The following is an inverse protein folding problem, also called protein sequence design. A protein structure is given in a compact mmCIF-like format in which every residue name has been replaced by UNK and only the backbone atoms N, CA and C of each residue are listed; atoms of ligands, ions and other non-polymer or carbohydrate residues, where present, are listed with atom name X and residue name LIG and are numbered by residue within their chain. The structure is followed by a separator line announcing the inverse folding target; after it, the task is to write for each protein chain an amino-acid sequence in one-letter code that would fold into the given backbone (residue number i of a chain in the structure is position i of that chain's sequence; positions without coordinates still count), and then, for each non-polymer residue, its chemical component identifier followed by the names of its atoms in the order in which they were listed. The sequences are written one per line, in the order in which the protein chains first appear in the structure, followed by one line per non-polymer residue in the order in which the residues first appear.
data_IF_372177762450
#
_entry.id   IF_372177762450
#
_cell.length_a   1.000
_cell.length_b   1.000
_cell.length_c   1.000
_cell.angle_alpha   90.00
_cell.angle_beta   90.00
_cell.angle_gamma   90.00
#
_symmetry.space_group_name_H-M   'P 1'
#
loop_
_entity.id
_entity.type
_entity.pdbx_description
1 polymer ?
#
# COMPACT_ATOMS: atom_id res chain seq x y z
N UNK A 1 -22.05 15.07 6.72
CA UNK A 1 -20.46 14.81 6.97
C UNK A 1 -19.58 15.80 6.27
N UNK A 2 -18.90 17.09 6.86
CA UNK A 2 -18.69 17.97 6.43
C UNK A 2 -17.54 17.47 5.81
N UNK A 3 -17.69 16.77 3.76
CA UNK A 3 -17.20 16.23 2.85
C UNK A 3 -15.47 17.10 2.63
N UNK A 4 -15.06 18.18 3.05
CA UNK A 4 -13.98 18.79 2.81
C UNK A 4 -12.81 17.80 3.62
N UNK A 5 -12.73 17.67 4.88
CA UNK A 5 -11.75 17.16 5.54
C UNK A 5 -11.52 15.79 5.21
N UNK A 6 -11.83 15.17 4.36
CA UNK A 6 -11.92 13.80 3.65
C UNK A 6 -11.62 13.71 2.10
N UNK A 7 -12.29 14.72 1.38
CA UNK A 7 -12.14 14.97 0.17
C UNK A 7 -10.95 15.44 -0.08
N UNK A 8 -9.51 15.13 -0.20
CA UNK A 8 -8.06 16.00 -1.12
C UNK A 8 -8.57 16.36 -2.58
N UNK A 9 -8.76 17.74 -2.61
CA UNK A 9 -8.39 18.48 -3.33
C UNK A 9 -6.37 18.80 -3.55
N UNK A 10 -5.95 18.03 -2.91
CA UNK A 10 -4.22 18.84 -2.88
C UNK A 10 -3.87 17.32 -2.78
N UNK A 11 -2.20 17.29 -2.89
CA UNK A 11 -1.77 15.73 -3.13
C UNK A 11 -1.30 15.23 -1.55
N UNK A 12 -0.98 14.17 -1.59
CA UNK A 12 -0.91 13.40 -0.42
C UNK A 12 1.03 13.69 -0.30
N UNK A 13 1.31 14.92 0.07
CA UNK A 13 2.19 15.40 -0.15
C UNK A 13 2.75 15.60 1.58
N UNK A 14 3.97 16.02 1.93
CA UNK A 14 4.47 15.75 3.33
C UNK A 14 3.92 16.55 4.33
N UNK A 15 3.52 18.19 3.82
CA UNK A 15 2.63 19.00 4.32
C UNK A 15 1.20 18.70 4.51
N UNK A 16 0.68 17.82 3.37
CA UNK A 16 -0.83 18.03 3.79
C UNK A 16 -1.14 16.69 4.98
N UNK A 17 -0.16 15.92 4.85
CA UNK A 17 -0.32 13.87 5.78
C UNK A 17 0.36 14.92 7.11
N UNK A 18 0.72 15.71 7.19
CA UNK A 18 1.87 16.23 8.85
C UNK A 18 0.72 17.31 8.95
N UNK A 19 0.48 18.17 8.56
CA UNK A 19 -1.21 18.88 8.38
C UNK A 19 -2.35 18.04 9.68
N UNK A 20 -2.68 16.89 8.90
CA UNK A 20 -3.61 16.08 9.36
C UNK A 20 -3.43 14.99 10.72
N UNK A 21 -2.01 14.12 10.27
CA UNK A 21 -1.61 13.40 11.61
C UNK A 21 -0.19 13.91 12.22
N UNK A 22 0.34 14.65 11.86
CA UNK A 22 1.90 15.22 12.45
C UNK A 22 1.50 15.89 13.88
N UNK A 23 2.82 15.83 14.70
CA UNK A 23 2.93 15.96 16.16
C UNK A 23 2.59 17.60 15.77
N UNK A 24 1.78 17.65 17.27
CA UNK A 24 1.66 18.96 17.81
C UNK A 24 3.42 19.32 18.32
N UNK A 25 3.89 20.63 18.32
CA UNK A 25 5.38 21.37 18.78
C UNK A 25 4.25 22.27 19.20
N UNK A 26 5.09 22.69 20.40
CA UNK A 26 4.57 24.17 21.41
C UNK A 26 5.00 25.40 20.38
N UNK A 27 3.56 25.98 19.55
CA UNK A 27 3.24 27.10 18.86
C UNK A 27 2.48 26.88 17.33
N UNK A 28 1.74 25.23 17.37
CA UNK A 28 1.55 25.17 16.19
C UNK A 28 0.20 23.90 16.39
N UNK A 29 -1.01 24.47 16.36
CA UNK A 29 -1.54 23.63 17.05
C UNK A 29 -2.35 22.67 15.58
N UNK A 30 -1.95 21.26 15.44
CA UNK A 30 -1.95 20.77 14.42
C UNK A 30 -3.41 20.04 14.49
N UNK A 31 -4.19 19.56 13.44
CA UNK A 31 -5.38 19.46 13.39
C UNK A 31 -6.38 18.30 13.93
N UNK A 32 -6.62 17.73 15.45
CA UNK A 32 -7.15 16.91 15.96
C UNK A 32 -8.35 16.66 15.23
N UNK A 33 -8.71 17.36 14.18
CA UNK A 33 -10.68 17.43 13.45
C UNK A 33 -10.34 15.98 13.08
N UNK A 34 -9.85 15.15 12.45
CA UNK A 34 -10.19 13.57 12.29
C UNK A 34 -9.95 12.73 13.68
N UNK A 35 -9.58 13.21 14.55
CA UNK A 35 -9.86 12.63 15.96
C UNK A 35 -11.20 12.68 16.81
N UNK A 36 -11.50 14.09 16.65
CA UNK A 36 -12.61 14.63 17.06
C UNK A 36 -13.81 13.72 16.64
N UNK A 37 -13.64 14.09 15.10
CA UNK A 37 -14.69 13.06 14.04
C UNK A 37 -14.79 11.87 14.22
N UNK A 38 -13.72 11.54 14.76
CA UNK A 38 -13.89 10.04 14.22
C UNK A 38 -13.53 8.69 15.49
N UNK A 39 -12.64 9.25 15.92
CA UNK A 39 -12.16 8.73 17.35
C UNK A 39 -13.07 9.06 18.47
N UNK A 40 -13.00 10.00 19.08
CA UNK A 40 -13.79 10.95 20.22
C UNK A 40 -15.23 10.37 20.30
N UNK A 41 -15.59 10.26 19.49
CA UNK A 41 -17.43 9.71 19.51
C UNK A 41 -17.74 8.78 20.30
N UNK A 42 -16.58 7.34 19.98
CA UNK A 42 -16.54 6.31 19.54
C UNK A 42 -15.68 5.79 21.73
N UNK A 43 -14.75 6.67 21.73
CA UNK A 43 -14.08 6.90 23.01
C UNK A 43 -14.54 6.49 24.06
N UNK A 44 -15.61 6.76 24.72
CA UNK A 44 -16.87 6.38 26.03
C UNK A 44 -16.91 4.70 25.75
N UNK A 45 -17.01 4.16 24.42
CA UNK A 45 -17.30 2.53 24.46
C UNK A 45 -16.11 1.87 25.00
N UNK A 46 -14.98 2.12 24.82
CA UNK A 46 -13.49 1.67 24.65
C UNK A 46 -12.96 1.25 25.76
N UNK A 47 -14.23 1.36 27.06
CA UNK A 47 -13.50 0.93 28.67
C UNK A 47 -12.70 -0.76 28.45
N UNK A 48 -11.43 -0.84 28.84
CA UNK A 48 -11.03 -1.92 28.86
C UNK A 48 -10.52 -2.56 27.61
N UNK A 49 -10.68 -1.96 26.48
CA UNK A 49 -10.56 -2.27 24.80
C UNK A 49 -9.37 -2.08 24.92
N UNK A 50 -8.71 -3.60 24.81
CA UNK A 50 -7.32 -3.51 23.40
C UNK A 50 -6.83 -3.37 22.44
N UNK A 51 -7.95 -3.94 21.91
CA UNK A 51 -8.11 -4.09 20.51
C UNK A 51 -9.02 -3.49 19.69
N UNK A 52 -9.30 -2.46 18.60
CA UNK A 52 -10.36 -2.09 17.80
C UNK A 52 -10.25 -2.79 16.52
N UNK A 53 -11.39 -3.25 16.41
CA UNK A 53 -11.78 -3.87 14.71
C UNK A 53 -12.47 -2.90 13.82
N UNK A 54 -12.10 -2.52 13.05
CA UNK A 54 -12.13 -1.49 11.93
C UNK A 54 -13.01 -2.10 10.30
N UNK A 55 -13.88 -1.88 10.04
CA UNK A 55 -14.18 -2.56 8.51
C UNK A 55 -14.83 -0.90 8.09
N UNK A 56 -13.88 -0.16 7.47
CA UNK A 56 -14.32 0.96 6.81
C UNK A 56 -14.89 1.16 6.00
N UNK A 57 -15.29 2.48 5.69
CA UNK A 57 -16.45 2.51 4.35
C UNK A 57 -16.21 3.76 3.75
N UNK A 58 -15.93 3.93 2.41
CA UNK A 58 -15.77 5.00 1.67
C UNK A 58 -14.90 5.55 1.79
N UNK A 59 -14.45 6.93 2.19
CA UNK A 59 -13.43 7.74 2.31
C UNK A 59 -12.67 7.22 3.74
N UNK A 60 -13.29 6.81 4.58
CA UNK A 60 -12.57 6.02 5.72
C UNK A 60 -11.24 5.08 5.57
N UNK A 61 -11.56 4.25 4.10
CA UNK A 61 -9.97 3.07 3.98
C UNK A 61 -8.76 4.39 3.69
N UNK A 62 -8.71 5.90 3.51
CA UNK A 62 -8.14 6.42 3.36
C UNK A 62 -7.09 6.90 4.67
N UNK A 63 -7.77 6.36 6.18
CA UNK A 63 -7.71 7.00 6.96
C UNK A 63 -6.57 6.00 8.18
N UNK A 64 -5.85 6.47 8.01
CA UNK A 64 -4.52 6.11 9.34
C UNK A 64 -5.26 6.06 10.68
N UNK A 65 -5.82 5.13 10.85
CA UNK A 65 -6.60 4.69 12.19
C UNK A 65 -5.74 5.14 13.17
N UNK A 66 -4.39 4.55 13.14
CA UNK A 66 -3.35 4.34 14.16
C UNK A 66 -3.00 5.91 14.42
N UNK A 67 -2.65 6.38 13.63
CA UNK A 67 -2.21 8.10 13.46
C UNK A 67 -3.32 8.93 13.88
N UNK A 68 -4.54 8.48 14.73
CA UNK A 68 -5.11 9.63 15.01
C UNK A 68 -4.85 10.18 16.49
N UNK A 69 -4.46 11.14 16.65
CA UNK A 69 -4.07 11.97 17.71
C UNK A 69 -5.26 13.11 18.29
N UNK A 70 -5.15 13.32 19.86
CA UNK A 70 -5.62 14.43 20.53
C UNK A 70 -4.51 15.72 20.41
N UNK A 71 -5.07 17.32 20.41
CA UNK A 71 -4.32 17.89 20.57
C UNK A 71 -2.76 17.46 21.42
N UNK A 72 -2.86 16.56 22.33
CA UNK A 72 -2.02 16.18 23.54
C UNK A 72 -0.43 15.53 22.74
N UNK A 73 -0.81 15.06 21.50
CA UNK A 73 0.01 13.97 20.80
C UNK A 73 -0.06 12.54 21.34
N UNK A 74 -1.21 12.44 22.27
CA UNK A 74 -1.66 10.79 22.52
C UNK A 74 -2.02 10.32 21.20
N UNK A 75 -1.33 9.60 20.71
CA UNK A 75 -2.14 8.45 19.65
C UNK A 75 -2.78 7.38 20.14
N UNK A 76 -3.67 7.29 19.03
CA UNK A 76 -4.82 6.18 19.24
C UNK A 76 -3.70 4.68 19.28
N UNK A 77 -2.92 4.31 18.25
CA UNK A 77 -1.79 3.29 18.47
C UNK A 77 -1.50 3.54 19.73
N UNK A 78 -0.87 3.96 21.05
CA UNK A 78 -0.15 4.28 21.71
C UNK A 78 -0.89 3.28 23.20
N UNK A 79 -3.02 3.15 23.16
CA UNK A 79 -3.02 2.55 23.84
C UNK A 79 -3.90 1.52 23.33
N UNK A 80 -4.53 1.24 22.20
CA UNK A 80 -5.02 0.46 21.67
C UNK A 80 -4.42 0.06 19.98
N UNK A 81 -4.86 -1.31 20.14
CA UNK A 81 -4.28 -2.23 18.71
C UNK A 81 -5.74 -2.23 17.78
N UNK A 82 -4.97 -1.59 16.56
CA UNK A 82 -5.58 -1.27 15.38
C UNK A 82 -5.66 -2.62 14.81
N UNK A 83 -6.92 -2.73 14.06
CA UNK A 83 -7.05 -4.39 13.35
C UNK A 83 -8.02 -3.72 12.20
N UNK A 84 -7.82 -3.66 11.10
CA UNK A 84 -8.36 -3.41 9.78
C UNK A 84 -8.86 -4.79 9.26
N UNK A 85 -10.52 -4.67 9.11
CA UNK A 85 -10.82 -6.23 8.36
C UNK A 85 -11.77 -5.72 7.31
N UNK A 86 -11.79 -6.55 6.13
CA UNK A 86 -12.90 -6.16 5.30
C UNK A 86 -14.19 -6.25 5.53
N UNK A 87 -15.00 -6.79 6.16
CA UNK A 87 -16.19 -7.17 6.60
C UNK A 87 -16.11 -7.56 7.94
N UNK A 88 -17.29 -7.34 8.62
CA UNK A 88 -17.40 -7.90 10.37
C UNK A 88 -17.71 -9.22 10.42
N UNK A 89 -17.80 -9.63 9.35
CA UNK A 89 -17.89 -11.66 9.45
C UNK A 89 -16.42 -12.05 9.69
N UNK A 90 -15.35 -11.35 9.65
CA UNK A 90 -14.10 -12.18 10.06
C UNK A 90 -13.59 -11.59 11.39
N UNK A 91 -14.46 -10.80 12.28
CA UNK A 91 -14.18 -11.16 13.62
C UNK A 91 -13.45 -12.35 14.61
N UNK A 92 -14.48 -12.68 13.94
CA UNK A 92 -14.39 -14.17 14.81
C UNK A 92 -12.78 -14.75 14.51
N UNK A 93 -11.96 -14.47 13.97
CA UNK A 93 -10.53 -14.37 13.78
C UNK A 93 -9.66 -14.53 14.85
N UNK A 94 -9.41 -15.15 15.82
CA UNK A 94 -8.55 -15.13 16.68
C UNK A 94 -7.21 -14.66 16.16
N UNK A 95 -6.33 -13.66 16.90
CA UNK A 95 -5.04 -13.67 16.06
C UNK A 95 -4.07 -15.13 16.76
N UNK A 96 -3.83 -15.78 15.33
CA UNK A 96 -3.39 -16.93 15.33
C UNK A 96 -1.74 -16.87 15.02
N UNK A 97 -0.77 -17.93 15.80
CA UNK A 97 0.35 -17.89 15.72
C UNK A 97 0.48 -18.83 14.22
N UNK A 98 1.18 -18.19 12.98
CA UNK A 98 1.52 -18.78 12.09
C UNK A 98 2.71 -19.26 12.10
N UNK A 99 2.83 -19.83 11.10
CA UNK A 99 4.57 -20.80 10.71
C UNK A 99 4.57 -20.15 9.16
N UNK A 100 5.69 -19.94 9.07
CA UNK A 100 6.24 -18.94 7.49
C UNK A 100 7.25 -20.57 7.46
N UNK A 101 7.27 -20.65 6.56
CA UNK A 101 7.90 -21.81 5.32
C UNK A 101 8.87 -21.24 4.68
N UNK A 102 8.13 -20.89 3.44
CA UNK A 102 8.12 -20.27 2.71
C UNK A 102 7.95 -18.34 2.37
N UNK A 103 9.11 -17.91 1.63
CA UNK A 103 8.51 -16.96 1.38
C UNK A 103 9.08 -16.06 -0.54
N UNK A 104 7.98 -15.31 -1.35
CA UNK A 104 8.83 -14.97 -2.79
C UNK A 104 8.70 -13.40 -2.30
N UNK A 105 10.04 -12.99 -2.60
CA UNK A 105 10.47 -11.23 -2.40
C UNK A 105 10.51 -10.58 -4.03
N UNK A 106 9.97 -9.47 -4.02
CA UNK A 106 10.30 -8.94 -5.29
C UNK A 106 10.68 -7.56 -5.46
N UNK A 107 12.02 -7.06 -5.56
CA UNK A 107 12.57 -6.12 -5.29
C UNK A 107 14.01 -5.67 -6.39
N UNK A 108 14.35 -4.53 -6.68
CA UNK A 108 15.46 -3.89 -7.04
C UNK A 108 15.10 -4.09 -8.44
N UNK A 109 13.62 -4.05 -9.21
CA UNK A 109 13.34 -4.51 -10.08
C UNK A 109 13.64 -3.24 -11.05
N UNK A 110 14.32 -3.49 -12.58
CA UNK A 110 14.61 -2.88 -14.14
C UNK A 110 13.55 -2.83 -14.86
N UNK A 111 12.61 -1.97 -14.95
CA UNK A 111 11.51 -1.61 -15.41
C UNK A 111 11.88 -1.50 -16.91
N UNK A 112 13.10 -1.15 -17.20
CA UNK A 112 14.05 -1.06 -18.45
C UNK A 112 13.46 -2.19 -19.19
N UNK A 113 12.88 -2.21 -20.44
CA UNK A 113 13.20 -3.53 -21.56
C UNK A 113 13.80 -2.89 -22.54
N UNK A 114 14.08 -3.60 -23.35
CA UNK A 114 15.24 -3.61 -24.81
C UNK A 114 14.82 -2.88 -25.79
N UNK A 115 14.27 -2.23 -25.45
CA UNK A 115 13.75 -1.24 -26.61
C UNK A 115 13.37 0.59 -25.77
N UNK A 116 13.55 0.64 -24.70
CA UNK A 116 13.22 1.35 -23.78
C UNK A 116 13.62 2.29 -24.30
N UNK A 117 13.31 3.71 -24.54
CA UNK A 117 13.85 4.96 -25.15
C UNK A 117 14.10 6.11 -23.48
N UNK A 118 13.20 5.90 -23.01
CA UNK A 118 12.71 7.02 -21.76
C UNK A 118 12.02 6.22 -20.66
N UNK A 119 12.88 6.32 -19.26
CA UNK A 119 12.57 5.72 -17.96
C UNK A 119 11.14 6.61 -17.33
N UNK A 120 10.06 5.96 -17.81
CA UNK A 120 9.28 6.38 -16.97
C UNK A 120 8.56 5.63 -16.16
N UNK A 121 8.93 4.43 -15.48
CA UNK A 121 9.35 4.20 -14.19
C UNK A 121 10.79 4.27 -13.82
N UNK A 122 11.25 4.70 -12.97
CA UNK A 122 12.63 4.49 -12.57
C UNK A 122 13.26 3.45 -11.43
N UNK A 123 14.44 3.27 -11.49
CA UNK A 123 14.90 2.45 -10.66
C UNK A 123 14.74 2.40 -9.32
N UNK A 124 14.11 1.97 -8.45
CA UNK A 124 13.78 1.82 -7.06
C UNK A 124 15.34 1.27 -6.39
N UNK A 125 15.88 1.92 -5.86
CA UNK A 125 17.41 1.35 -5.32
C UNK A 125 17.47 1.00 -3.98
N UNK A 126 16.45 1.81 -3.22
CA UNK A 126 15.90 1.25 -1.45
C UNK A 126 15.39 -0.19 -1.88
N UNK A 127 14.50 -0.54 -2.81
CA UNK A 127 13.87 -1.66 -2.93
C UNK A 127 14.22 -3.10 -2.79
N UNK A 128 15.72 -2.74 -3.69
CA UNK A 128 16.91 -3.77 -3.78
C UNK A 128 17.46 -3.96 -2.29
N UNK A 129 17.49 -3.15 -1.04
CA UNK A 129 18.71 -3.34 -0.39
C UNK A 129 17.11 -4.14 0.77
N UNK A 130 16.12 -3.37 0.89
CA UNK A 130 14.60 -3.96 0.74
C UNK A 130 14.44 -5.33 1.43
N UNK A 131 14.65 -6.02 -0.24
CA UNK A 131 14.56 -7.53 -0.09
C UNK A 131 15.58 -8.04 0.37
N UNK A 132 16.86 -7.74 0.12
CA UNK A 132 18.60 -8.24 0.77
C UNK A 132 18.44 -8.57 2.32
N UNK A 133 17.82 -7.47 2.58
CA UNK A 133 17.64 -7.47 4.05
C UNK A 133 16.64 -8.27 4.53
N UNK A 134 14.61 -8.38 4.15
CA UNK A 134 14.02 -9.44 4.12
C UNK A 134 14.90 -10.57 4.28
N UNK A 135 15.17 -11.21 2.92
CA UNK A 135 15.69 -12.58 2.36
C UNK A 135 16.99 -13.01 4.13
N UNK A 136 17.86 -12.18 4.09
CA UNK A 136 18.49 -12.27 4.96
C UNK A 136 18.06 -12.64 6.43
N UNK A 137 16.82 -12.01 7.56
CA UNK A 137 16.15 -12.48 8.05
C UNK A 137 15.78 -13.51 8.40
N UNK A 138 14.77 -14.07 6.86
CA UNK A 138 14.00 -14.75 6.94
C UNK A 138 14.83 -16.14 6.85
N UNK A 139 16.56 -16.49 5.68
CA UNK A 139 16.84 -17.17 5.93
C UNK A 139 17.82 -17.40 7.32
N UNK A 140 18.29 -16.70 8.65
CA UNK A 140 18.54 -16.85 9.48
C UNK A 140 17.38 -17.76 10.67
N UNK A 141 16.02 -17.43 10.15
CA UNK A 141 14.73 -18.15 10.95
C UNK A 141 14.43 -19.24 9.92
N UNK A 142 15.24 -19.97 9.24
CA UNK A 142 15.37 -21.22 8.57
C UNK A 142 14.22 -21.25 7.41
N UNK A 143 13.29 -19.87 7.01
CA UNK A 143 12.27 -20.07 5.70
C UNK A 143 13.23 -19.68 4.77
N UNK A 144 12.50 -20.49 3.51
CA UNK A 144 13.08 -20.69 2.14
C UNK A 144 12.68 -19.44 1.73
N UNK A 145 13.16 -18.82 1.01
CA UNK A 145 13.46 -17.36 0.17
C UNK A 145 14.02 -17.85 -1.33
N UNK A 146 13.04 -17.42 -2.06
CA UNK A 146 13.38 -17.20 -3.67
C UNK A 146 13.19 -15.20 -3.53
N UNK A 147 13.99 -14.83 -4.44
CA UNK A 147 14.39 -13.38 -4.73
C UNK A 147 14.34 -13.31 -5.72
N UNK A 148 13.43 -12.32 -6.49
CA UNK A 148 13.64 -11.93 -7.49
C UNK A 148 13.82 -10.36 -7.69
N UNK A 149 14.85 -10.17 -8.81
CA UNK A 149 15.32 -8.81 -9.36
C UNK A 149 15.63 -8.44 -10.44
N UNK A 150 16.15 -7.27 -10.80
CA UNK A 150 16.14 -6.85 -11.94
C UNK A 150 15.64 -6.81 -12.98
N UNK A 151 15.70 -7.35 -14.49
CA UNK A 151 15.12 -8.52 -15.32
C UNK A 151 14.69 -9.30 -14.92
N UNK A 152 15.06 -10.25 -14.07
CA UNK A 152 14.44 -11.07 -13.63
C UNK A 152 12.66 -11.54 -12.79
N UNK A 153 12.58 -10.01 -12.18
CA UNK A 153 11.75 -9.95 -11.34
C UNK A 153 9.90 -9.05 -12.24
N UNK A 154 10.04 -10.50 -13.39
CA UNK A 154 9.00 -10.05 -14.22
C UNK A 154 7.87 -10.66 -14.07
N UNK A 155 6.71 -10.04 -14.66
CA UNK A 155 5.15 -10.48 -14.16
C UNK A 155 4.94 -12.01 -14.39
N UNK A 156 5.68 -12.70 -15.18
CA UNK A 156 5.32 -14.07 -15.03
C UNK A 156 5.82 -14.92 -13.97
N UNK A 157 6.79 -14.26 -13.69
CA UNK A 157 7.74 -14.86 -12.01
C UNK A 157 6.76 -14.47 -10.75
N UNK A 158 6.11 -13.40 -11.05
CA UNK A 158 5.05 -13.38 -9.74
C UNK A 158 3.94 -14.37 -10.78
N UNK A 159 3.19 -14.24 -11.24
CA UNK A 159 2.27 -15.45 -11.66
C UNK A 159 2.63 -16.73 -11.19
N UNK A 160 3.55 -17.37 -11.30
CA UNK A 160 4.05 -18.87 -11.62
C UNK A 160 4.65 -18.79 -9.92
N UNK A 161 5.20 -18.11 -9.42
CA UNK A 161 5.55 -18.24 -7.91
C UNK A 161 3.93 -17.51 -6.88
N UNK A 162 3.25 -16.98 -6.94
CA UNK A 162 2.55 -16.73 -6.00
C UNK A 162 1.46 -17.06 -5.36
N UNK A 163 1.45 -18.72 -6.25
CA UNK A 163 0.35 -19.88 -5.31
C UNK A 163 0.50 -20.81 -4.01
N UNK A 164 1.84 -20.61 -4.29
CA UNK A 164 2.49 -21.58 -3.10
C UNK A 164 3.14 -20.60 -2.52
N UNK A 165 2.91 -19.42 -1.87
CA UNK A 165 4.12 -19.00 -0.70
C UNK A 165 3.39 -18.76 0.36
N UNK A 166 3.73 -18.66 1.29
CA UNK A 166 3.43 -17.68 2.74
C UNK A 166 3.84 -16.05 2.72
N UNK A 167 4.71 -16.18 2.42
CA UNK A 167 4.83 -14.48 2.22
C UNK A 167 5.06 -14.27 0.78
N UNK A 168 4.31 -13.22 0.34
CA UNK A 168 4.36 -12.53 -0.61
C UNK A 168 4.91 -11.24 -0.59
N UNK A 169 6.31 -10.53 -0.72
CA UNK A 169 6.91 -9.40 -0.07
C UNK A 169 7.29 -8.70 -2.10
N UNK A 170 6.44 -7.30 -2.18
CA UNK A 170 6.55 -6.75 -3.43
C UNK A 170 6.85 -5.24 -3.68
N UNK A 171 8.43 -4.91 -3.08
CA UNK A 171 8.57 -3.45 -3.46
C UNK A 171 8.89 -3.34 -4.66
N UNK A 172 7.81 -2.32 -5.45
CA UNK A 172 8.16 -1.95 -6.70
C UNK A 172 7.44 -0.65 -7.03
N UNK A 173 6.92 -0.06 -8.19
CA UNK A 173 6.09 1.12 -8.44
C UNK A 173 4.62 0.04 -8.72
N UNK A 174 3.69 1.06 -8.25
CA UNK A 174 2.01 0.71 -8.03
C UNK A 174 1.74 2.14 -8.75
N UNK A 175 0.46 1.94 -10.07
CA UNK A 175 0.06 3.26 -10.47
C UNK A 175 -2.10 2.68 -10.07
N UNK A 176 -2.66 3.60 -10.35
CA UNK A 176 -3.99 3.97 -10.36
C UNK A 176 -4.55 5.30 -10.77
N UNK A 177 -5.40 4.50 -11.79
CA UNK A 177 -6.15 5.93 -12.61
C UNK A 177 -7.52 6.04 -11.76
N UNK A 178 -8.20 7.44 -11.46
CA UNK A 178 -9.67 7.86 -11.63
C UNK A 178 -10.40 7.28 -12.45
N UNK A 179 -11.56 7.35 -12.54
CA UNK A 179 -13.16 7.30 -12.91
C UNK A 179 -12.59 8.27 -14.82
N UNK A 180 -12.86 7.92 -15.86
CA UNK A 180 -12.48 8.09 -16.78
C UNK A 180 -13.48 9.26 -17.15
N UNK A 181 -14.82 9.80 -16.67
CA UNK A 181 -15.34 10.89 -16.62
C UNK A 181 -14.49 11.72 -16.18
N UNK A 182 -13.78 11.44 -14.58
CA UNK A 182 -13.55 12.60 -14.09
C UNK A 182 -12.21 12.82 -14.40
N UNK A 183 -11.00 11.71 -14.91
CA UNK A 183 -10.49 12.08 -16.10
C UNK A 183 -10.10 13.58 -16.79
N UNK A 184 -11.22 13.24 -17.53
CA UNK A 184 -11.40 14.65 -18.92
C UNK A 184 -12.12 16.22 -17.86
N UNK A 185 -12.87 15.81 -16.93
CA UNK A 185 -12.86 16.92 -15.76
C UNK A 185 -11.83 17.58 -15.65
N UNK A 186 -10.98 17.13 -15.19
CA UNK A 186 -9.69 17.12 -14.63
C UNK A 186 -8.74 17.58 -15.36
N UNK A 187 -8.60 16.65 -17.00
CA UNK A 187 -7.83 17.38 -17.92
C UNK A 187 -8.85 18.91 -18.17
N UNK A 188 -9.43 19.10 -18.56
CA UNK A 188 -10.60 20.28 -19.29
C UNK A 188 -10.34 21.27 -18.16
N UNK A 189 -9.90 21.38 -17.43
CA UNK A 189 -9.70 22.18 -16.08
C UNK A 189 -8.44 23.12 -15.86
N UNK A 190 -7.55 22.87 -16.32
CA UNK A 190 -6.16 22.93 -16.30
C UNK A 190 -5.36 23.81 -15.68
N UNK A 191 -5.68 23.37 -13.90
CA UNK A 191 -4.70 24.39 -12.76
C UNK A 191 -3.75 23.02 -12.42
N UNK A 192 -2.09 23.22 -13.30
CA UNK A 192 -1.32 22.66 -12.31
C UNK A 192 -1.56 22.45 -10.85
N UNK A 193 -2.62 21.83 -10.49
CA UNK A 193 -2.67 21.35 -8.80
C UNK A 193 -1.81 20.54 -8.32
N UNK A 194 -0.58 21.22 -7.87
CA UNK A 194 0.69 20.76 -7.73
C UNK A 194 1.17 19.12 -7.49
N UNK A 195 1.68 18.71 -8.17
CA UNK A 195 2.09 17.06 -8.15
C UNK A 195 1.51 15.95 -7.90
N UNK A 196 -0.11 15.96 -8.39
CA UNK A 196 -0.13 14.71 -9.42
C UNK A 196 0.11 14.15 -10.11
N UNK A 197 1.73 14.74 -10.25
CA UNK A 197 2.43 13.98 -11.43
C UNK A 197 2.34 11.96 -10.80
N UNK A 198 1.19 11.80 -11.62
CA UNK A 198 1.10 9.91 -12.26
C UNK A 198 2.72 9.72 -12.45
N UNK A 199 3.33 9.16 -11.17
CA UNK A 199 4.91 8.80 -11.75
C UNK A 199 4.51 8.40 -13.25
N UNK A 200 4.27 8.15 -14.66
CA UNK A 200 4.06 7.95 -15.40
C UNK A 200 3.61 9.33 -16.39
N UNK A 201 2.99 9.91 -15.80
CA UNK A 201 2.11 10.99 -16.76
C UNK A 201 2.87 11.76 -18.17
N UNK A 202 4.22 11.49 -18.74
CA UNK A 202 4.81 12.29 -19.81
C UNK A 202 4.32 11.34 -21.01
N UNK A 203 3.93 11.46 -21.82
CA UNK A 203 3.41 11.63 -23.48
C UNK A 203 3.48 9.97 -23.43
N UNK A 204 2.46 9.22 -23.55
CA UNK A 204 2.18 8.03 -24.19
C UNK A 204 0.80 7.22 -23.99
N UNK A 205 0.12 6.81 -25.43
CA UNK A 205 -0.83 6.18 -25.94
C UNK A 205 -1.16 5.13 -24.66
N UNK A 206 -0.13 4.28 -24.49
CA UNK A 206 0.09 2.83 -23.27
C UNK A 206 -0.48 3.55 -21.91
N UNK A 207 -0.51 4.64 -21.50
CA UNK A 207 -1.24 4.94 -20.43
C UNK A 207 -2.80 5.52 -20.92
N UNK A 208 -3.34 5.73 -21.87
CA UNK A 208 -4.79 6.04 -22.37
C UNK A 208 -5.28 4.38 -22.51
N UNK A 209 -5.22 3.47 -22.47
CA UNK A 209 -5.66 2.29 -22.23
C UNK A 209 -5.86 2.09 -21.22
N UNK A 210 -4.69 2.14 -20.09
CA UNK A 210 -5.13 2.07 -18.76
C UNK A 210 -6.40 3.13 -18.16
N UNK A 211 -6.23 4.39 -18.60
CA UNK A 211 -6.75 5.95 -18.00
C UNK A 211 -8.14 5.47 -18.77
N UNK A 212 -8.59 5.22 -20.15
CA UNK A 212 -9.60 5.30 -20.27
C UNK A 212 -10.67 3.82 -20.17
N UNK A 213 -9.87 3.05 -19.35
CA UNK A 213 -10.69 1.22 -19.37
C UNK A 213 -12.42 1.85 -18.28
N UNK A 214 -12.92 0.97 -18.56
CA UNK A 214 -13.96 1.31 -18.03
C UNK A 214 -13.62 0.27 -16.69
N UNK A 215 -13.09 -0.33 -16.66
CA UNK A 215 -13.47 -1.72 -15.50
C UNK A 215 -12.02 -0.41 -14.40
N UNK A 216 -12.70 -0.49 -13.46
CA UNK A 216 -11.49 -0.14 -12.03
C UNK A 216 -10.62 -1.35 -11.44
N UNK A 217 -10.73 -2.33 -11.81
CA UNK A 217 -9.39 -3.49 -11.80
C UNK A 217 -8.56 -3.40 -12.70
N UNK A 218 -8.89 -2.69 -13.70
CA UNK A 218 -7.44 -2.22 -15.45
C UNK A 218 -6.78 -1.21 -15.03
N UNK A 219 -7.63 -0.29 -13.78
CA UNK A 219 -6.86 1.06 -13.85
C UNK A 219 -5.93 1.10 -12.45
N UNK A 220 -5.44 0.00 -12.35
CA UNK A 220 -4.48 0.07 -11.11
C UNK A 220 -4.02 -1.38 -11.16
N UNK A 221 -2.29 -0.96 -10.86
CA UNK A 221 -1.65 -2.48 -10.81
C UNK A 221 -0.32 -2.16 -10.30
N UNK A 222 0.35 -3.19 -10.88
CA UNK A 222 1.93 -2.99 -10.13
C UNK A 222 2.82 -3.42 -11.26
N UNK A 223 4.06 -1.97 -11.01
CA UNK A 223 5.07 -2.49 -12.52
C UNK A 223 6.08 -4.01 -11.98
N UNK A 224 6.62 -4.37 -12.82
CA UNK A 224 7.45 -5.69 -12.94
C UNK A 224 8.25 -4.91 -14.58
N UNK A 225 9.52 -5.96 -14.13
CA UNK A 225 11.10 -6.04 -15.46
C UNK A 225 9.90 -5.54 -17.05
N UNK A 226 10.13 -4.53 -17.43
CA UNK A 226 10.16 -4.32 -19.12
C UNK A 226 8.93 -3.67 -19.03
N UNK A 227 8.20 -3.13 -18.28
CA UNK A 227 7.12 -2.26 -18.10
C UNK A 227 7.32 -0.68 -18.82
N UNK A 228 8.49 -0.37 -19.20
CA UNK A 228 8.84 0.96 -19.81
C UNK A 228 8.61 0.56 -20.87
N UNK A 229 8.81 -0.20 -21.68
CA UNK A 229 7.97 -0.41 -23.29
C UNK A 229 6.45 -0.35 -23.30
N UNK A 230 6.07 -1.15 -22.61
CA UNK A 230 4.63 -0.76 -22.30
C UNK A 230 3.57 0.94 -22.63
N UNK A 231 4.76 2.18 -22.02
CA UNK A 231 4.66 3.20 -21.51
C UNK A 231 5.13 3.93 -22.51
N UNK A 232 5.87 3.37 -23.43
CA UNK A 232 6.59 3.76 -24.55
C UNK A 232 6.35 3.77 -25.54
N UNK A 233 5.30 3.13 -26.08
CA UNK A 233 3.85 2.76 -26.90
C UNK A 233 4.65 1.91 -28.08
N UNK A 234 5.43 0.60 -27.49
CA UNK A 234 6.19 -0.29 -28.28
C UNK A 234 5.38 -1.50 -28.22
N UNK A 235 4.53 -1.81 -29.52
CA UNK A 235 4.06 -2.91 -30.10
C UNK A 235 4.32 -4.05 -28.80
N UNK A 236 3.84 -4.48 -27.83
CA UNK A 236 4.24 -5.75 -27.34
C UNK A 236 2.77 -6.86 -27.97
N UNK A 237 3.40 -7.67 -28.24
CA UNK A 237 2.33 -9.08 -28.47
C UNK A 237 1.16 -9.24 -27.49
N UNK A 238 -0.17 -9.01 -27.49
CA UNK A 238 -1.06 -8.76 -26.21
C UNK A 238 -1.12 -9.84 -25.39
N UNK A 239 -0.49 -11.17 -26.06
CA UNK A 239 -0.32 -12.24 -25.28
C UNK A 239 1.20 -12.75 -24.54
N UNK A 240 2.04 -11.48 -24.81
CA UNK A 240 3.16 -11.92 -23.67
C UNK A 240 2.89 -10.76 -22.50
N UNK A 241 3.66 -11.40 -21.48
CA UNK A 241 3.73 -10.34 -20.61
C UNK A 241 4.13 -9.02 -20.79
N UNK A 242 3.41 -7.87 -20.11
CA UNK A 242 3.69 -6.74 -20.71
C UNK A 242 4.18 -5.84 -19.50
N UNK A 243 4.84 -6.70 -18.52
CA UNK A 243 5.68 -5.84 -17.44
C UNK A 243 4.36 -5.29 -16.57
N UNK A 244 3.40 -5.55 -16.43
CA UNK A 244 2.21 -4.92 -15.91
C UNK A 244 1.25 -5.56 -15.42
N UNK A 245 1.30 -5.90 -13.95
CA UNK A 245 0.24 -6.91 -12.88
C UNK A 245 -0.59 -5.71 -12.62
N UNK A 246 -2.04 -6.59 -13.48
CA UNK A 246 -3.45 -5.16 -13.05
C UNK A 246 -4.01 -5.74 -11.67
N UNK A 247 -4.84 -5.31 -11.17
CA UNK A 247 -5.46 -5.37 -10.31
C UNK A 247 -6.69 -6.92 -10.69
N UNK A 248 -7.32 -6.85 -12.17
CA UNK A 248 -7.82 -7.61 -12.82
C UNK A 248 -7.26 -9.23 -12.34
N UNK A 249 -6.16 -9.36 -13.12
CA UNK A 249 -4.97 -10.05 -12.77
C UNK A 249 -4.73 -10.88 -11.83
N UNK A 250 -4.59 -10.25 -10.64
CA UNK A 250 -4.16 -10.30 -9.19
C UNK A 250 -5.68 -10.85 -8.59
N UNK A 251 -6.77 -10.58 -9.37
CA UNK A 251 -8.02 -10.95 -8.24
C UNK A 251 -7.90 -12.69 -8.68
N UNK A 252 -7.76 -12.76 -10.64
CA UNK A 252 -7.82 -14.08 -11.18
C UNK A 252 -6.80 -15.28 -10.25
N UNK A 253 -5.77 -15.08 -9.52
CA UNK A 253 -4.57 -15.92 -8.75
C UNK A 253 -5.04 -16.26 -7.54
N UNK A 254 -4.56 -17.53 -7.87
CA UNK A 254 -5.22 -17.96 -5.87
C UNK A 254 -3.93 -17.61 -4.89
N UNK A 255 -4.54 -17.07 -4.08
CA UNK A 255 -3.39 -16.84 -3.29
C UNK A 255 -4.27 -17.23 -1.73
N UNK A 256 -5.19 -18.20 -1.19
CA UNK A 256 -5.84 -18.54 -0.53
C UNK A 256 -5.00 -19.43 0.37
N UNK A 257 -3.78 -20.14 0.09
CA UNK A 257 -2.52 -20.26 0.78
C UNK A 257 -1.91 -19.57 2.04
N UNK A 258 -1.56 -17.96 1.32
CA UNK A 258 -0.83 -16.86 1.43
C UNK A 258 -1.26 -16.16 2.79
N UNK A 259 -0.25 -16.50 3.63
CA UNK A 259 -0.57 -16.02 5.25
C UNK A 259 -0.77 -13.95 4.78
N UNK A 260 0.17 -13.91 4.12
CA UNK A 260 0.69 -12.43 4.41
C UNK A 260 1.76 -11.87 3.03
N UNK A 261 0.63 -10.67 2.42
CA UNK A 261 1.36 -10.01 1.25
C UNK A 261 1.58 -8.52 1.75
N UNK A 262 3.15 -8.39 1.05
CA UNK A 262 3.04 -7.03 1.43
C UNK A 262 3.32 -6.37 0.33
N UNK A 263 2.46 -5.09 0.27
CA UNK A 263 2.81 -4.16 -1.07
C UNK A 263 3.23 -3.17 -0.49
N UNK A 264 4.46 -3.29 -0.50
CA UNK A 264 6.07 -2.22 -0.39
C UNK A 264 6.02 -1.13 -1.83
N UNK A 265 4.82 -0.64 -2.19
CA UNK A 265 4.44 -0.37 -4.03
C UNK A 265 3.92 0.68 -4.00
N UNK A 266 3.45 1.29 -3.12
CA UNK A 266 1.88 2.36 -3.03
C UNK A 266 2.42 3.63 -2.96
N UNK A 267 2.43 4.37 -3.76
CA UNK A 267 2.23 5.90 -4.42
C UNK A 267 0.79 6.13 -4.92
N UNK A 268 -0.24 5.96 -4.46
CA UNK A 268 -1.46 5.78 -4.53
C UNK A 268 -2.48 5.53 -3.73
N UNK A 269 -2.70 7.11 -2.84
CA UNK A 269 -4.03 7.20 -1.84
C UNK A 269 -5.12 6.84 -2.11
N UNK A 270 -5.47 5.53 -2.65
CA UNK A 270 -7.05 5.09 -2.54
C UNK A 270 -8.10 6.19 -3.47
N UNK A 271 -7.98 5.41 -4.60
CA UNK A 271 -8.97 6.70 -5.49
C UNK A 271 -9.89 6.93 -5.37
N UNK A 272 -10.84 7.55 -6.31
CA UNK A 272 -11.49 8.75 -6.29
C UNK A 272 -13.05 7.95 -5.71
N UNK A 273 -13.18 8.50 -4.43
CA UNK A 273 -14.71 7.45 -3.98
C UNK A 273 -15.53 8.77 -3.87
N UNK A 274 -16.19 8.82 -5.15
CA UNK A 274 -17.35 9.66 -5.24
C UNK A 274 -17.97 8.80 -6.21
N UNK A 275 -18.98 7.57 -6.17
CA UNK A 275 -19.73 6.48 -6.34
C UNK A 275 -19.58 5.44 -5.18
N UNK A 276 -21.07 5.07 -5.26
CA UNK A 276 -21.31 4.21 -4.28
C UNK A 276 -20.83 2.83 -4.53
N UNK A 277 -20.03 2.75 -5.55
CA UNK A 277 -19.30 1.62 -6.74
C UNK A 277 -17.95 1.86 -6.39
N UNK A 278 -16.95 1.07 -6.14
CA UNK A 278 -15.79 0.50 -6.23
C UNK A 278 -14.67 1.58 -6.64
N UNK A 279 -13.66 1.45 -5.27
CA UNK A 279 -12.09 2.14 -6.04
C UNK A 279 -11.46 1.68 -4.25
N UNK A 280 -11.24 0.12 -4.64
CA UNK A 280 -10.15 -0.52 -4.16
C UNK A 280 -9.33 -1.47 -5.17
N UNK A 281 -9.34 -1.02 -5.84
CA UNK A 281 -8.83 -2.26 -7.01
C UNK A 281 -7.75 -3.32 -6.35
N UNK A 282 -6.08 -3.12 -6.69
CA UNK A 282 -5.33 -4.08 -5.31
C UNK A 282 -5.78 -4.29 -4.25
N UNK A 283 -5.86 -3.58 -3.29
CA UNK A 283 -6.30 -3.76 -2.00
C UNK A 283 -7.80 -5.64 -2.31
N UNK A 284 -8.42 -5.21 -2.99
CA UNK A 284 -9.88 -6.15 -3.15
C UNK A 284 -9.59 -6.79 -3.73
N UNK A 285 -8.12 -7.06 -4.98
CA UNK A 285 -7.97 -7.60 -5.92
C UNK A 285 -7.45 -8.84 -4.89
N UNK A 286 -6.39 -8.51 -4.26
CA UNK A 286 -5.72 -9.45 -3.34
C UNK A 286 -6.38 -10.62 -2.49
N UNK A 287 -7.30 -9.26 -1.83
CA UNK A 287 -8.18 -9.88 -0.76
C UNK A 287 -9.07 -10.90 -1.63
N UNK A 288 -9.81 -11.05 -2.69
CA UNK A 288 -10.54 -11.94 -3.79
C UNK A 288 -9.45 -12.84 -3.65
N UNK A 289 -8.42 -12.75 -3.93
CA UNK A 289 -7.25 -13.65 -4.41
C UNK A 289 -7.04 -14.72 -3.30
N UNK A 290 -7.36 -14.28 -2.23
CA UNK A 290 -7.00 -15.00 -0.38
C UNK A 290 -6.48 -14.87 0.04
N UNK A 291 -5.49 -13.72 -0.32
CA UNK A 291 -4.53 -13.34 0.73
C UNK A 291 -5.46 -13.46 2.53
N UNK A 292 -4.30 -14.07 3.51
CA UNK A 292 -5.08 -13.76 5.02
C UNK A 292 -4.64 -12.17 4.96
N UNK A 293 -3.70 -12.02 5.32
CA UNK A 293 -3.18 -10.81 5.95
C UNK A 293 -2.59 -9.60 4.75
N UNK A 294 -2.52 -8.72 4.49
CA UNK A 294 -2.15 -8.10 3.33
C UNK A 294 -1.57 -6.37 4.41
N UNK A 295 -0.26 -5.49 3.68
CA UNK A 295 0.38 -4.93 4.40
C UNK A 295 0.06 -3.74 3.11
N UNK A 296 -0.20 -2.65 3.37
CA UNK A 296 0.18 -1.64 1.95
C UNK A 296 0.31 -0.10 2.62
N UNK A 297 1.18 0.74 1.83
CA UNK A 297 1.14 1.97 2.23
C UNK A 297 -0.47 2.74 1.63
N UNK A 298 -0.90 3.96 2.66
CA UNK A 298 -1.69 4.85 1.85
C UNK A 298 -1.18 5.93 1.20
N UNK A 299 0.48 6.32 1.65
CA UNK A 299 0.73 7.11 0.66
C UNK A 299 2.18 6.86 0.56
N UNK A 300 3.15 7.68 0.24
CA UNK A 300 4.54 7.50 -0.31
C UNK A 300 5.52 7.92 1.26
N UNK A 301 6.53 6.41 1.27
CA UNK A 301 7.46 7.46 2.54
C UNK A 301 8.67 6.51 1.92
N UNK A 302 9.48 7.73 2.45
CA UNK A 302 10.93 7.34 1.49
C UNK A 302 12.04 6.00 2.03
N UNK A 303 12.36 5.52 1.03
CA UNK A 303 13.08 4.73 1.12
C UNK A 303 13.62 4.11 2.36
N UNK A 304 14.70 5.09 2.99
CA UNK A 304 15.14 4.64 4.26
C UNK A 304 14.23 3.92 5.22
N UNK A 305 13.05 4.83 5.64
CA UNK A 305 11.88 4.82 6.70
C UNK A 305 11.33 3.53 6.30
N UNK A 306 10.72 2.92 4.60
CA UNK A 306 10.29 2.15 4.32
C UNK A 306 11.53 1.11 4.94
N UNK A 307 12.83 1.01 4.32
CA UNK A 307 13.70 0.09 4.95
C UNK A 307 13.71 -0.55 6.15
N UNK A 308 13.69 0.21 7.31
CA UNK A 308 13.67 0.41 8.32
C UNK A 308 12.29 -0.45 9.03
N UNK A 309 11.47 0.16 8.45
CA UNK A 309 10.10 -0.22 8.36
C UNK A 309 9.47 -1.64 8.30
N UNK A 310 10.35 -2.15 7.31
CA UNK A 310 10.54 -3.59 6.94
C UNK A 310 11.06 -4.27 7.70
N UNK A 311 12.44 -3.94 8.10
CA UNK A 311 13.08 -4.74 8.61
C UNK A 311 12.56 -5.22 10.25
N UNK A 312 12.20 -3.76 11.01
CA UNK A 312 11.94 -4.29 11.95
C UNK A 312 10.48 -5.02 12.24
N UNK A 313 9.62 -5.18 11.21
CA UNK A 313 8.24 -5.67 10.93
C UNK A 313 8.71 -6.84 10.90
N UNK A 314 10.06 -7.50 9.90
CA UNK A 314 9.73 -8.99 9.69
C UNK A 314 10.67 -9.61 11.20
N UNK A 315 11.37 -8.66 11.51
CA UNK A 315 12.26 -9.29 12.90
C UNK A 315 11.35 -9.22 13.86
N UNK A 316 10.16 -8.67 14.13
CA UNK A 316 8.82 -8.87 14.96
C UNK A 316 8.44 -9.91 14.83
N UNK A 317 7.90 -10.19 13.34
CA UNK A 317 7.09 -10.86 12.22
C UNK A 317 7.67 -12.48 12.95
N UNK A 318 8.79 -12.66 13.00
CA UNK A 318 9.48 -13.93 12.67
C UNK A 318 9.47 -14.28 14.46
N UNK A 319 9.69 -13.51 15.39
CA UNK A 319 9.80 -13.37 16.63
C UNK A 319 7.88 -13.43 17.35
N UNK A 320 7.37 -13.29 16.94
CA UNK A 320 5.74 -13.29 17.74
C UNK A 320 5.52 -14.40 16.73
N UNK A 321 5.55 -14.53 15.75
CA UNK A 321 4.49 -14.88 14.68
C UNK A 321 3.37 -14.97 14.55
N UNK A 322 2.95 -13.65 14.52
CA UNK A 322 1.88 -13.04 14.52
C UNK A 322 1.91 -11.17 13.77
N UNK A 323 1.00 -11.64 12.83
CA UNK A 323 1.23 -10.85 11.68
C UNK A 323 0.85 -9.37 12.23
N UNK A 324 -0.50 -9.22 13.46
CA UNK A 324 -1.21 -8.07 13.54
C UNK A 324 -0.23 -7.69 14.78
N UNK A 325 0.02 -8.51 15.69
CA UNK A 325 1.28 -7.63 16.84
C UNK A 325 2.44 -7.36 16.45
N UNK A 326 2.99 -7.98 15.27
CA UNK A 326 3.77 -7.64 14.84
C UNK A 326 3.78 -6.41 14.53
N UNK A 327 3.18 -5.70 13.63
CA UNK A 327 2.28 -4.83 12.74
C UNK A 327 2.27 -3.73 13.76
N UNK A 328 1.86 -3.99 14.67
CA UNK A 328 1.29 -3.24 15.91
C UNK A 328 2.68 -2.30 16.71
N UNK A 329 3.60 -3.40 16.95
CA UNK A 329 4.39 -3.07 17.43
C UNK A 329 5.46 -2.02 16.77
N UNK A 330 5.54 -2.37 15.58
CA UNK A 330 6.39 -2.18 14.42
C UNK A 330 6.00 -0.62 14.53
N UNK A 331 4.83 -0.46 14.49
CA UNK A 331 4.01 1.24 14.30
C UNK A 331 4.38 1.43 15.38
N UNK A 332 4.35 1.00 16.72
CA UNK A 332 4.87 1.77 18.26
C UNK A 332 6.43 1.74 18.07
N UNK A 333 6.93 1.45 17.66
CA UNK A 333 8.92 1.44 17.41
C UNK A 333 9.05 2.53 16.83
N UNK A 334 8.26 2.95 15.44
CA UNK A 334 8.68 3.40 14.41
C UNK A 334 8.39 5.24 15.16
N UNK A 335 7.29 4.98 15.84
CA UNK A 335 6.64 6.68 16.58
C UNK A 335 7.51 6.90 17.49
N UNK A 336 8.09 6.24 18.71
CA UNK A 336 9.29 7.00 19.66
C UNK A 336 10.42 7.37 18.43
N UNK A 337 10.35 7.02 17.25
CA UNK A 337 11.93 8.02 16.35
C UNK A 337 10.93 8.84 15.50
N UNK A 338 10.17 8.38 14.68
CA UNK A 338 9.82 9.36 13.68
C UNK A 338 8.44 9.97 13.75
N UNK A 339 8.36 11.07 13.03
CA UNK A 339 6.72 11.59 12.82
C UNK A 339 5.67 10.55 11.87
N UNK A 340 4.22 10.54 12.47
CA UNK A 340 3.78 9.77 11.75
C UNK A 340 3.41 9.82 10.44
N UNK A 341 3.96 10.72 9.17
CA UNK A 341 4.63 10.80 8.09
C UNK A 341 4.98 9.47 7.62
N UNK A 342 5.89 8.98 8.52
CA UNK A 342 6.77 8.16 8.20
C UNK A 342 6.90 6.67 8.65
N UNK A 343 5.61 6.47 9.30
CA UNK A 343 4.83 5.21 9.80
C UNK A 343 3.66 4.62 10.19
N UNK A 344 2.92 6.03 9.81
CA UNK A 344 1.38 6.01 9.47
C UNK A 344 0.74 5.57 8.27
N UNK A 345 1.56 5.57 7.64
CA UNK A 345 1.45 5.51 6.13
C UNK A 345 1.00 3.78 5.70
N UNK A 346 1.86 3.03 6.22
CA UNK A 346 1.50 1.47 6.20
C UNK A 346 0.57 1.02 7.22
N UNK A 347 -0.84 0.07 6.75
CA UNK A 347 -1.73 -0.18 6.99
C UNK A 347 -1.58 -1.56 6.84
N UNK A 348 -2.11 -2.62 8.23
CA UNK A 348 -2.11 -4.16 7.88
C UNK A 348 -4.57 -4.42 7.50
N UNK A 349 -4.64 -5.06 6.75
CA UNK A 349 -5.81 -5.19 6.41
C UNK A 349 -5.81 -7.00 6.76
N UNK A 350 -6.79 -7.56 7.39
CA UNK A 350 -7.24 -8.74 7.65
C UNK A 350 -8.73 -9.35 6.68
#
# INVERSE_FOLDING_TARGET
MNSALVKTSHTNSFDFINEKYGKSYESTVKSSELYKLIWEPIKPYLHDIKTVYISPAGLLHNISFAALSNNKNEFVIDNINIAMVTSSSQINNVSEKLVFRNANLFGGINFDGPSSQNQVWKYLEGTSVEVDKIDKLLKKKKVKTKVFKNLFATEEQFKDNSNNTDILHIATHGFFYPDPKKAKEIEQTTIKIGEVTFRGSESGLGMSSFVKNPNPLMRSGLVFAGANDVWNEIETDSSKQDGVLTAYEVANINLQNTKLVVLSACETGLGDIRGSEGVYGLQRAFKMAGAKHLIMSLWQVPDKETVEFMEIFYEKLLDYKDVRKAFNETQREMRQKYDPFFWAAFVLIE
#
